data_IF_485706742356
#
_entry.id   IF_485706742356
#
_cell.length_a   1.000
_cell.length_b   1.000
_cell.length_c   1.000
_cell.angle_alpha   90.00
_cell.angle_beta   90.00
_cell.angle_gamma   90.00
#
_symmetry.space_group_name_H-M   'P 1'
#
loop_
_entity.id
_entity.type
_entity.pdbx_description
1 polymer ?
#
# COMPACT_ATOMS: atom_id res chain seq x y z
N UNK A 1 11.74 23.52 -0.25
CA UNK A 1 10.62 23.20 -0.53
C UNK A 1 10.75 21.75 -1.10
N UNK A 2 11.89 20.96 -0.93
CA UNK A 2 12.27 19.97 -1.50
C UNK A 2 12.00 18.58 -0.73
N UNK A 3 11.61 18.98 0.63
CA UNK A 3 11.15 17.67 1.95
C UNK A 3 9.70 16.58 1.09
N UNK A 4 9.05 17.16 0.86
CA UNK A 4 7.63 16.59 0.28
C UNK A 4 7.94 15.88 -1.05
N UNK A 5 8.99 15.90 -1.82
CA UNK A 5 8.85 15.12 -3.29
C UNK A 5 9.26 13.61 -3.00
N UNK A 6 9.86 13.68 -1.73
CA UNK A 6 10.30 12.63 -1.21
C UNK A 6 9.68 11.20 -0.41
N UNK A 7 8.57 11.66 0.17
CA UNK A 7 7.34 10.97 1.21
C UNK A 7 6.05 10.41 -0.13
N UNK A 8 5.89 9.61 0.68
CA UNK A 8 5.69 8.00 -0.08
C UNK A 8 3.64 8.22 1.05
N UNK A 9 2.73 7.68 0.25
CA UNK A 9 1.28 7.23 0.78
C UNK A 9 1.44 6.36 0.53
N UNK A 10 0.52 5.74 2.07
CA UNK A 10 0.57 4.01 2.23
C UNK A 10 -0.65 3.76 3.28
N UNK A 11 -1.36 2.98 2.44
CA UNK A 11 -2.71 2.25 2.97
C UNK A 11 -1.96 1.00 3.43
N UNK A 12 -2.80 0.90 4.89
CA UNK A 12 -2.95 -0.46 5.48
C UNK A 12 -4.44 -1.00 5.23
N UNK A 13 -4.30 -2.11 4.50
CA UNK A 13 -5.23 -2.82 4.06
C UNK A 13 -5.36 -4.25 4.71
N UNK A 14 -6.01 -4.30 5.44
CA UNK A 14 -6.59 -5.44 6.53
C UNK A 14 -7.90 -6.24 6.39
N UNK A 15 -7.56 -7.56 6.04
CA UNK A 15 -8.48 -8.83 6.19
C UNK A 15 -9.30 -8.55 7.46
N UNK A 16 -10.41 -8.56 7.75
CA UNK A 16 -10.81 -8.51 8.94
C UNK A 16 -12.13 -9.41 9.05
N UNK A 17 -12.16 -10.72 7.90
CA UNK A 17 -12.90 -12.35 8.12
C UNK A 17 -12.47 -12.54 9.20
N UNK A 18 -13.83 -13.84 9.15
CA UNK A 18 -13.39 -14.77 10.76
C UNK A 18 -12.11 -15.54 10.23
N UNK A 19 -11.02 -15.83 9.64
CA UNK A 19 -10.78 -16.58 9.49
C UNK A 19 -9.08 -15.92 9.93
N UNK A 20 -9.12 -14.55 9.44
CA UNK A 20 -8.19 -13.62 10.23
C UNK A 20 -8.10 -13.53 11.14
N UNK A 21 -9.25 -13.03 12.16
CA UNK A 21 -9.44 -12.18 12.78
C UNK A 21 -8.76 -12.42 13.86
N UNK A 22 -8.97 -13.39 14.41
CA UNK A 22 -7.83 -13.96 15.84
C UNK A 22 -5.79 -13.36 15.37
N UNK A 23 -6.15 -13.25 13.98
CA UNK A 23 -4.77 -12.55 13.71
C UNK A 23 -4.21 -11.08 13.70
N UNK A 24 -5.20 -10.85 13.49
CA UNK A 24 -5.47 -9.25 13.42
C UNK A 24 -4.82 -8.06 14.21
N UNK A 25 -4.99 -8.75 15.86
CA UNK A 25 -4.28 -7.61 16.79
C UNK A 25 -2.83 -7.89 16.58
N UNK A 26 -2.05 -8.74 16.34
CA UNK A 26 -1.41 -8.79 15.58
C UNK A 26 -0.16 -8.26 14.40
N UNK A 27 -0.97 -8.26 13.65
CA UNK A 27 -0.86 -6.84 12.15
C UNK A 27 -0.92 -5.81 12.53
N UNK A 28 -2.08 -5.29 13.50
CA UNK A 28 -2.32 -4.14 14.08
C UNK A 28 -1.33 -3.90 14.72
N UNK A 29 -0.64 -4.74 15.76
CA UNK A 29 0.85 -4.04 16.45
C UNK A 29 2.21 -4.38 15.54
N UNK A 30 2.14 -4.74 14.47
CA UNK A 30 3.42 -4.55 13.37
C UNK A 30 2.81 -3.20 12.61
N UNK A 31 1.80 -2.88 12.00
CA UNK A 31 0.85 -1.47 11.82
C UNK A 31 1.84 -0.75 13.21
N UNK A 32 1.41 -0.19 13.92
CA UNK A 32 2.12 0.37 15.12
C UNK A 32 3.32 0.31 15.14
N UNK A 33 4.65 -0.32 15.17
CA UNK A 33 5.96 -0.60 14.85
C UNK A 33 6.10 0.44 13.46
N UNK A 34 5.41 0.09 12.32
CA UNK A 34 5.78 0.48 11.06
C UNK A 34 5.12 1.93 11.30
N UNK A 35 4.54 2.57 11.86
CA UNK A 35 3.90 4.24 12.12
C UNK A 35 5.42 4.75 12.68
N UNK A 36 6.19 4.20 13.56
CA UNK A 36 7.21 4.52 14.78
C UNK A 36 8.19 5.12 13.30
N UNK A 37 8.51 4.19 12.18
CA UNK A 37 9.51 4.96 11.54
C UNK A 37 9.43 5.78 10.35
N UNK A 38 8.07 6.21 10.23
CA UNK A 38 7.47 7.16 9.32
C UNK A 38 7.23 8.66 9.55
N UNK A 39 8.81 9.03 8.63
CA UNK A 39 8.72 10.90 8.85
C UNK A 39 8.02 11.37 7.44
N UNK A 40 7.23 12.09 7.12
CA UNK A 40 6.37 12.58 6.34
C UNK A 40 5.77 11.35 5.70
N UNK A 41 5.85 10.71 5.79
CA UNK A 41 4.37 9.58 5.00
C UNK A 41 3.35 10.10 5.11
N UNK A 42 2.32 10.18 4.57
CA UNK A 42 0.71 9.46 4.86
C UNK A 42 0.40 8.25 4.58
N UNK A 43 -0.56 8.32 6.21
CA UNK A 43 -1.05 6.60 6.12
C UNK A 43 -2.61 7.00 5.91
N UNK A 44 -3.07 5.89 5.06
CA UNK A 44 -4.84 5.66 5.37
C UNK A 44 -4.45 4.12 5.91
N UNK A 45 -6.06 3.62 6.67
CA UNK A 45 -6.33 2.17 6.60
C UNK A 45 -7.58 1.60 6.51
N UNK A 46 -8.35 0.82 5.76
CA UNK A 46 -9.09 0.49 5.17
C UNK A 46 -8.94 -1.28 5.53
N UNK A 47 -10.33 -1.50 5.87
CA UNK A 47 -11.05 -3.13 6.15
C UNK A 47 -11.78 -3.72 5.56
N UNK A 48 -11.37 -4.60 5.67
CA UNK A 48 -12.32 -5.21 4.61
C UNK A 48 -12.55 -6.69 4.65
N UNK A 49 -14.08 -6.99 4.54
CA UNK A 49 -14.31 -8.61 4.08
C UNK A 49 -14.88 -8.84 2.59
N UNK A 50 -16.36 -9.02 2.81
CA UNK A 50 -16.76 -8.77 1.64
C UNK A 50 -17.19 -7.70 0.78
N UNK A 51 -17.13 -6.51 1.40
CA UNK A 51 -16.91 -5.20 1.24
C UNK A 51 -15.97 -4.09 2.13
N UNK A 52 -15.01 -3.19 1.67
CA UNK A 52 -14.50 -2.74 2.62
C UNK A 52 -14.96 -1.28 3.00
N UNK A 53 -14.44 -0.89 4.29
CA UNK A 53 -14.69 0.18 4.60
C UNK A 53 -13.19 1.16 5.16
N UNK A 54 -12.91 2.43 4.57
CA UNK A 54 -12.11 3.62 5.18
C UNK A 54 -11.94 3.82 6.94
N UNK A 55 -11.62 3.32 7.06
CA UNK A 55 -11.39 3.07 9.05
C UNK A 55 -10.71 4.83 9.38
N UNK A 56 -9.60 5.43 8.25
CA UNK A 56 -9.51 6.93 8.45
C UNK A 56 -8.66 6.99 7.10
N UNK A 57 -8.61 8.49 6.42
CA UNK A 57 -8.48 8.41 5.11
C UNK A 57 -6.56 8.73 5.15
N UNK A 58 -6.12 9.13 3.95
CA UNK A 58 -4.63 9.20 4.06
C UNK A 58 -4.36 10.34 5.18
N UNK A 59 -3.23 10.53 6.50
CA UNK A 59 -3.19 11.63 7.12
C UNK A 59 -1.50 11.67 7.76
N UNK A 60 -0.99 12.84 7.56
CA UNK A 60 0.46 12.76 8.14
C UNK A 60 0.07 13.18 9.86
N UNK A 61 -0.88 12.97 10.26
CA UNK A 61 -1.38 13.02 12.01
C UNK A 61 -0.95 11.91 12.71
N UNK A 62 0.25 11.24 13.09
CA UNK A 62 0.45 10.13 13.57
C UNK A 62 0.07 10.26 15.15
N UNK A 63 -0.35 11.01 15.91
CA UNK A 63 -0.91 10.91 16.94
C UNK A 63 -2.37 10.06 16.60
N UNK A 64 -3.02 10.93 15.58
CA UNK A 64 -4.80 10.02 15.40
C UNK A 64 -4.03 8.80 14.57
N UNK A 65 -3.26 8.42 14.02
CA UNK A 65 -3.08 7.20 13.61
C UNK A 65 -2.94 6.48 14.53
N UNK A 66 -1.81 6.14 15.55
CA UNK A 66 -1.72 5.79 16.92
C UNK A 66 -2.39 5.28 17.69
N UNK A 67 -3.38 6.56 18.12
CA UNK A 67 -4.96 6.30 18.82
C UNK A 67 -6.03 5.51 17.85
N UNK A 68 -6.06 5.51 16.63
CA UNK A 68 -6.59 4.72 15.57
C UNK A 68 -6.70 2.97 15.84
N UNK A 69 -5.21 3.14 15.77
CA UNK A 69 -4.74 1.50 15.75
C UNK A 69 -4.75 1.10 17.04
N UNK A 70 -4.69 1.96 17.75
CA UNK A 70 -4.39 1.59 19.36
C UNK A 70 -5.84 0.86 20.15
N UNK A 71 -6.46 1.58 19.70
CA UNK A 71 -7.86 1.43 19.71
C UNK A 71 -8.81 0.24 18.84
N UNK A 72 -8.34 0.00 17.63
CA UNK A 72 -8.67 -0.80 17.06
C UNK A 72 -8.03 -2.60 17.51
N UNK A 73 -6.84 -2.41 18.29
CA UNK A 73 -5.51 -3.76 19.13
C UNK A 73 -6.48 -3.78 19.98
N UNK A 74 -7.38 -3.05 21.20
CA UNK A 74 -7.79 -3.04 22.23
C UNK A 74 -9.10 -4.06 21.34
N UNK A 75 -10.26 -3.28 20.43
CA UNK A 75 -11.32 -4.08 20.15
C UNK A 75 -11.12 -5.32 19.77
N UNK A 76 -9.84 -5.87 18.83
CA UNK A 76 -9.34 -7.28 18.66
C UNK A 76 -8.95 -7.86 19.98
N UNK A 77 -9.33 -8.15 21.33
CA UNK A 77 -8.74 -8.51 22.22
C UNK A 77 -9.31 -10.39 22.18
N UNK A 78 -9.14 -10.73 20.88
CA UNK A 78 -9.51 -12.53 20.67
C UNK A 78 -8.12 -13.11 20.53
N UNK A 79 -7.50 -13.90 21.03
CA UNK A 79 -6.43 -14.55 20.48
C UNK A 79 -6.72 -16.32 19.89
N UNK A 80 -7.93 -16.39 20.74
CA UNK A 80 -8.69 -18.41 20.58
C UNK A 80 -9.71 -17.89 20.61
N UNK A 81 -10.95 -18.95 19.99
CA UNK A 81 -11.82 -19.58 20.28
C UNK A 81 -12.33 -19.44 21.97
N UNK A 82 -11.22 -20.17 22.76
CA UNK A 82 -11.82 -20.30 23.64
C UNK A 82 -11.68 -18.34 24.64
N UNK A 83 -11.13 -17.20 23.88
CA UNK A 83 -10.93 -16.39 24.42
C UNK A 83 -12.47 -15.32 24.07
N UNK A 84 -12.72 -16.20 22.73
CA UNK A 84 -14.31 -15.13 21.91
C UNK A 84 -15.07 -15.88 23.30
N UNK A 85 -15.63 -17.18 23.56
CA UNK A 85 -16.36 -17.53 24.54
C UNK A 85 -15.93 -17.37 25.75
N UNK A 86 -15.19 -16.36 26.27
CA UNK A 86 -15.34 -16.06 27.52
C UNK A 86 -15.26 -14.08 27.45
N UNK A 87 -15.46 -13.63 26.26
CA UNK A 87 -15.65 -12.11 26.42
C UNK A 87 -16.83 -11.83 26.75
N UNK A 88 -17.15 -10.60 27.19
CA UNK A 88 -18.21 -10.13 28.15
C UNK A 88 -19.01 -9.41 26.68
N UNK A 89 -20.25 -9.03 26.74
CA UNK A 89 -20.99 -8.95 25.55
C UNK A 89 -20.44 -7.38 25.74
N UNK A 90 -19.73 -6.08 26.41
CA UNK A 90 -19.23 -5.25 26.03
C UNK A 90 -18.47 -5.44 24.63
N UNK A 91 -17.49 -6.27 24.97
CA UNK A 91 -16.28 -6.50 24.68
C UNK A 91 -16.81 -6.94 22.76
N UNK A 92 -17.52 -8.18 23.04
CA UNK A 92 -18.33 -7.94 21.87
C UNK A 92 -18.65 -7.60 20.75
N UNK A 93 -19.76 -6.27 21.54
CA UNK A 93 -20.00 -5.39 20.77
C UNK A 93 -18.66 -4.02 20.34
N UNK A 94 -17.57 -4.29 21.35
CA UNK A 94 -16.59 -3.43 20.58
C UNK A 94 -16.12 -4.27 19.41
N UNK A 95 -16.04 -5.60 18.99
CA UNK A 95 -15.57 -5.78 18.05
C UNK A 95 -16.92 -5.59 16.89
N UNK A 96 -17.54 -5.99 16.88
CA UNK A 96 -18.57 -6.00 16.02
C UNK A 96 -18.99 -4.58 15.63
N UNK A 97 -18.60 -3.24 16.22
CA UNK A 97 -18.90 -2.24 15.98
C UNK A 97 -17.78 -1.58 15.22
N UNK A 98 -16.43 -2.59 15.65
CA UNK A 98 -15.41 -1.97 14.85
C UNK A 98 -15.61 -2.96 13.44
N UNK A 99 -15.80 -3.73 12.90
CA UNK A 99 -16.51 -4.72 11.60
C UNK A 99 -17.30 -4.06 11.26
N UNK A 100 -18.39 -3.47 11.57
CA UNK A 100 -19.11 -2.61 10.96
C UNK A 100 -18.62 -2.19 9.62
N UNK A 101 -19.78 -2.28 8.43
CA UNK A 101 -19.65 -1.88 7.40
C UNK A 101 -19.20 -2.41 6.29
N UNK A 102 -17.94 -3.92 6.77
CA UNK A 102 -17.20 -4.82 6.31
C UNK A 102 -18.20 -5.72 5.46
N UNK A 103 -19.29 -6.26 5.44
CA UNK A 103 -20.15 -7.20 5.13
C UNK A 103 -21.29 -6.83 5.02
N UNK A 104 -21.62 -6.96 3.19
CA UNK A 104 -22.89 -6.54 2.53
C UNK A 104 -23.33 -7.61 1.98
N UNK A 105 -22.54 -9.18 2.01
CA UNK A 105 -23.03 -10.12 1.10
C UNK A 105 -22.68 -11.60 2.12
N UNK A 106 -23.73 -12.11 1.92
CA UNK A 106 -23.88 -13.30 3.20
C UNK A 106 -22.94 -14.62 2.24
N UNK A 107 -23.51 -14.76 1.41
CA UNK A 107 -22.20 -15.48 0.27
C UNK A 107 -21.11 -15.70 0.05
N UNK A 108 -20.42 -14.50 0.46
CA UNK A 108 -19.08 -14.08 0.38
C UNK A 108 -18.17 -14.08 1.52
N UNK A 109 -16.61 -13.80 1.81
CA UNK A 109 -16.07 -13.60 2.81
C UNK A 109 -14.28 -13.72 2.47
N UNK A 110 -13.50 -12.67 2.75
CA UNK A 110 -12.37 -12.16 2.71
C UNK A 110 -12.41 -12.06 0.67
N UNK A 111 -12.71 -11.24 0.10
CA UNK A 111 -12.93 -10.83 -1.26
C UNK A 111 -11.83 -9.74 -1.35
N UNK A 112 -10.18 -10.73 -1.08
CA UNK A 112 -9.36 -9.80 -1.22
C UNK A 112 -8.46 -8.91 -2.18
N UNK A 113 -8.93 -9.17 -3.67
CA UNK A 113 -8.65 -8.29 -4.70
C UNK A 113 -10.10 -7.59 -4.76
N UNK A 114 -10.74 -7.73 -4.22
CA UNK A 114 -11.60 -5.79 -4.29
C UNK A 114 -11.32 -5.81 -3.13
N UNK A 115 -11.05 -6.00 -1.90
CA UNK A 115 -10.02 -5.26 -0.65
C UNK A 115 -8.92 -4.46 -1.09
N UNK A 116 -7.52 -4.65 -2.03
CA UNK A 116 -6.80 -4.30 -2.59
C UNK A 116 -7.16 -3.35 -3.57
N UNK A 117 -8.56 -3.29 -4.58
CA UNK A 117 -9.22 -2.42 -5.45
C UNK A 117 -9.26 -1.19 -4.79
N UNK A 118 -9.97 -1.00 -3.47
CA UNK A 118 -10.65 -0.11 -2.78
C UNK A 118 -9.31 0.42 -1.82
N UNK A 119 -8.44 -0.50 -1.23
CA UNK A 119 -7.07 -0.06 -0.80
C UNK A 119 -6.66 0.99 -1.76
N UNK A 120 -6.43 0.60 -3.05
CA UNK A 120 -5.68 1.43 -3.94
C UNK A 120 -6.47 2.67 -4.62
N UNK A 121 -7.81 2.34 -4.45
CA UNK A 121 -8.71 3.68 -4.73
C UNK A 121 -8.36 5.01 -3.51
N UNK A 122 -8.10 4.82 -2.68
CA UNK A 122 -7.84 5.91 -1.19
C UNK A 122 -6.33 6.69 -1.98
N UNK A 123 -5.58 5.89 -2.77
CA UNK A 123 -4.13 6.41 -3.08
C UNK A 123 -4.90 7.08 -4.17
N UNK A 124 -4.10 9.17 -4.19
CA UNK A 124 -3.97 9.98 -5.50
C UNK A 124 -3.38 9.11 -6.59
N UNK A 125 -4.21 9.34 -7.74
CA UNK A 125 -4.20 9.29 -9.22
C UNK A 125 -4.43 7.53 -9.53
N UNK A 126 -5.55 7.01 -8.65
CA UNK A 126 -6.08 5.71 -8.87
C UNK A 126 -7.62 5.90 -9.44
N UNK A 127 -7.89 5.37 -10.79
CA UNK A 127 -9.10 5.71 -11.17
C UNK A 127 -9.25 4.67 -11.68
N UNK A 128 -10.65 3.91 -11.19
CA UNK A 128 -11.49 2.55 -11.69
C UNK A 128 -11.24 2.75 -13.15
N UNK A 129 -10.86 1.52 -14.39
CA UNK A 129 -11.15 1.17 -15.34
C UNK A 129 -10.16 2.20 -16.12
N UNK A 130 -9.42 2.57 -15.57
CA UNK A 130 -8.65 3.88 -16.57
C UNK A 130 -6.80 3.44 -16.08
N UNK A 131 -6.30 2.69 -15.80
CA UNK A 131 -4.87 2.41 -15.62
C UNK A 131 -4.51 2.88 -16.46
N UNK A 132 -4.14 3.17 -17.75
CA UNK A 132 -3.39 3.82 -18.29
C UNK A 132 -3.10 5.18 -18.24
N UNK A 133 -3.77 5.77 -17.48
CA UNK A 133 -4.01 7.35 -17.06
C UNK A 133 -3.94 7.69 -15.68
N UNK A 134 -4.11 7.27 -15.09
CA UNK A 134 -3.93 7.38 -13.85
C UNK A 134 -2.22 7.65 -13.34
N UNK A 135 -1.83 7.93 -14.36
CA UNK A 135 -0.06 8.06 -13.61
C UNK A 135 0.54 9.15 -13.72
N UNK A 136 -0.29 9.73 -14.73
CA UNK A 136 0.49 10.99 -15.07
C UNK A 136 0.86 12.03 -14.13
N UNK A 137 0.10 12.04 -13.04
CA UNK A 137 0.35 13.20 -11.83
C UNK A 137 0.32 13.09 -10.50
N UNK A 138 0.64 11.58 -10.42
CA UNK A 138 1.21 11.62 -8.78
C UNK A 138 2.50 11.76 -8.23
N UNK A 139 2.25 12.90 -7.53
CA UNK A 139 3.77 13.34 -6.63
C UNK A 139 4.40 13.06 -5.93
N UNK A 140 3.22 12.21 -5.21
CA UNK A 140 4.70 10.94 -4.14
C UNK A 140 3.93 9.63 -4.38
N UNK A 141 5.22 8.69 -4.04
CA UNK A 141 4.86 7.36 -3.98
C UNK A 141 4.15 6.48 -3.16
N UNK A 142 3.37 5.81 -3.97
CA UNK A 142 2.44 4.86 -3.35
C UNK A 142 2.55 3.40 -3.53
N UNK A 143 2.19 3.10 -1.57
CA UNK A 143 1.83 1.73 -1.71
C UNK A 143 0.89 1.30 -0.59
N UNK A 144 0.45 -0.39 -0.91
CA UNK A 144 -0.20 -0.64 0.06
C UNK A 144 0.54 -2.02 1.13
N UNK A 145 0.52 -1.87 2.08
CA UNK A 145 0.60 -2.85 2.95
C UNK A 145 -0.41 -4.17 3.44
N UNK A 146 -0.71 -5.36 2.48
CA UNK A 146 -1.85 -6.00 2.46
C UNK A 146 -1.48 -7.16 4.30
N UNK A 147 -3.06 -7.20 4.29
CA UNK A 147 -2.75 -8.36 5.39
C UNK A 147 -4.08 -9.19 5.19
N UNK A 148 -3.68 -10.55 4.88
CA UNK A 148 -4.60 -11.37 5.22
C UNK A 148 -4.31 -12.84 4.96
N UNK A 149 -4.68 -13.96 4.63
CA UNK A 149 -4.54 -15.35 5.10
C UNK A 149 -4.85 -15.70 3.44
N UNK A 150 -5.22 -15.35 2.26
CA UNK A 150 -5.49 -15.91 0.88
C UNK A 150 -6.67 -16.71 1.02
N UNK A 151 -7.47 -16.63 1.84
CA UNK A 151 -8.73 -17.69 1.86
C UNK A 151 -9.67 -16.82 1.50
N UNK A 152 -10.56 -17.26 0.27
CA UNK A 152 -11.15 -16.24 -0.31
C UNK A 152 -12.70 -17.36 -0.32
N UNK A 153 -13.89 -16.63 -0.04
CA UNK A 153 -14.81 -17.66 -0.57
C UNK A 153 -15.79 -16.54 -1.06
N UNK A 154 -16.63 -17.10 -2.14
CA UNK A 154 -17.91 -16.55 -3.16
C UNK A 154 -16.92 -15.99 -4.44
N UNK A 155 -17.28 -15.34 -5.29
CA UNK A 155 -17.04 -14.53 -6.10
C UNK A 155 -16.85 -12.94 -6.01
N UNK A 156 -15.38 -12.71 -5.87
CA UNK A 156 -15.27 -11.40 -6.31
C UNK A 156 -14.84 -10.97 -7.43
N UNK A 157 -15.17 -9.33 -7.54
CA UNK A 157 -14.87 -8.90 -8.70
C UNK A 157 -13.41 -8.95 -9.19
N UNK A 158 -12.25 -8.61 -8.50
CA UNK A 158 -11.14 -8.86 -9.00
C UNK A 158 -10.54 -10.15 -8.02
N UNK A 159 -9.95 -11.33 -8.46
CA UNK A 159 -8.84 -11.60 -8.29
C UNK A 159 -7.71 -11.03 -7.51
N UNK A 160 -7.08 -11.55 -6.40
CA UNK A 160 -5.55 -10.91 -6.41
C UNK A 160 -4.83 -10.54 -7.20
N UNK A 161 -4.43 -11.16 -8.02
CA UNK A 161 -3.61 -11.18 -9.34
C UNK A 161 -3.69 -9.87 -9.71
N UNK A 162 -5.63 -9.91 -10.70
CA UNK A 162 -5.60 -9.18 -11.64
C UNK A 162 -5.63 -7.78 -10.63
N UNK A 163 -5.89 -7.48 -9.16
CA UNK A 163 -6.10 -6.33 -8.70
C UNK A 163 -4.70 -6.10 -8.60
N UNK A 164 -3.16 -7.00 -8.30
CA UNK A 164 -1.97 -6.61 -8.24
C UNK A 164 -1.50 -6.25 -9.74
N UNK A 165 -2.17 -6.89 -10.69
CA UNK A 165 -1.98 -6.07 -11.74
C UNK A 165 -2.17 -4.66 -11.80
N UNK A 166 -3.24 -4.22 -11.61
CA UNK A 166 -3.80 -3.03 -11.75
C UNK A 166 -2.72 -2.11 -10.75
N UNK A 167 -2.75 -2.31 -9.45
CA UNK A 167 -1.88 -1.73 -8.74
C UNK A 167 -0.48 -1.25 -9.49
N UNK A 168 0.44 -2.42 -9.92
CA UNK A 168 1.15 -2.48 -11.07
C UNK A 168 1.36 -1.61 -12.15
N UNK A 169 0.51 -1.17 -12.57
CA UNK A 169 0.38 -0.42 -13.82
C UNK A 169 0.04 0.73 -13.23
N UNK A 170 -0.42 1.01 -12.15
CA UNK A 170 -0.47 2.44 -11.58
C UNK A 170 0.79 3.11 -10.84
N UNK A 171 2.02 2.04 -10.50
CA UNK A 171 2.96 2.48 -9.69
C UNK A 171 2.44 2.19 -8.49
N UNK A 172 1.48 1.39 -7.70
CA UNK A 172 1.40 1.31 -6.76
C UNK A 172 2.16 0.03 -6.46
N UNK A 173 2.63 0.08 -5.40
CA UNK A 173 3.34 -1.28 -4.81
C UNK A 173 2.66 -1.95 -3.74
N UNK A 174 2.52 -3.27 -3.38
CA UNK A 174 1.89 -3.98 -2.26
C UNK A 174 2.86 -4.80 -1.83
N UNK A 175 2.92 -4.62 -0.58
CA UNK A 175 3.58 -5.54 0.35
C UNK A 175 2.48 -6.68 1.10
N UNK A 176 3.05 -7.71 1.11
CA UNK A 176 1.41 -8.63 1.93
C UNK A 176 2.57 -9.28 3.41
N UNK A 177 1.71 -9.11 3.87
CA UNK A 177 1.70 -9.53 5.77
C UNK A 177 1.00 -10.79 5.59
N UNK A 178 1.35 -12.31 6.19
CA UNK A 178 0.50 -13.37 6.25
C UNK A 178 -0.42 -13.01 7.45
N UNK A 179 -1.50 -13.16 7.59
CA UNK A 179 -2.63 -13.10 8.89
C UNK A 179 -3.03 -14.50 8.72
N UNK A 180 -2.95 -15.39 9.62
CA UNK A 180 -3.56 -16.47 9.39
C UNK A 180 -2.50 -17.58 10.97
N UNK A 181 -2.93 -18.64 10.76
CA UNK A 181 -2.00 -19.56 12.13
C UNK A 181 -0.77 -20.02 11.25
N UNK A 182 0.11 -19.86 12.17
CA UNK A 182 1.41 -19.97 11.74
C UNK A 182 1.88 -21.52 10.97
N UNK A 183 1.35 -22.35 11.00
CA UNK A 183 1.09 -23.67 11.24
C UNK A 183 0.56 -24.04 9.14
N UNK A 184 0.22 -22.96 9.21
CA UNK A 184 -0.59 -22.61 7.20
C UNK A 184 0.45 -21.78 6.80
N UNK A 185 1.62 -21.45 6.92
CA UNK A 185 2.46 -20.56 6.16
C UNK A 185 3.20 -21.14 5.08
N UNK A 186 3.14 -22.44 5.38
CA UNK A 186 3.56 -23.42 4.19
C UNK A 186 2.56 -23.82 3.16
N UNK A 187 1.19 -23.77 3.45
CA UNK A 187 0.08 -24.00 2.91
C UNK A 187 0.12 -23.13 1.07
N UNK A 188 -0.88 -24.44 0.04
CA UNK A 188 -0.91 -23.60 -0.94
C UNK A 188 -1.07 -22.21 -1.30
N UNK A 189 -2.28 -22.03 -0.64
CA UNK A 189 -2.87 -20.56 -0.21
C UNK A 189 -1.94 -19.63 0.09
N UNK A 190 -1.16 -19.71 1.30
CA UNK A 190 0.17 -18.82 1.15
C UNK A 190 0.86 -18.49 0.40
N UNK A 191 1.52 -19.69 -0.24
CA UNK A 191 2.25 -19.82 -1.00
C UNK A 191 1.93 -19.41 -2.26
N UNK A 192 0.93 -19.48 -3.37
CA UNK A 192 0.56 -18.46 -3.83
C UNK A 192 0.10 -17.27 -3.74
N UNK A 193 -0.47 -16.55 -2.74
CA UNK A 193 -0.13 -15.32 -1.98
C UNK A 193 1.22 -14.81 -2.30
N UNK A 194 2.45 -15.54 -1.34
CA UNK A 194 3.81 -14.91 -1.53
C UNK A 194 4.33 -14.55 -3.21
N UNK A 195 3.92 -15.69 -3.59
CA UNK A 195 4.81 -15.34 -5.08
C UNK A 195 3.62 -14.21 -6.15
N UNK A 196 2.26 -14.50 -5.55
CA UNK A 196 1.62 -13.19 -6.11
C UNK A 196 1.96 -11.30 -5.90
N UNK A 197 2.74 -11.31 -5.00
CA UNK A 197 3.03 -10.58 -4.15
C UNK A 197 4.46 -9.99 -4.55
N UNK A 198 5.29 -11.01 -4.37
CA UNK A 198 6.65 -10.76 -5.06
C UNK A 198 6.75 -10.71 -6.48
N UNK A 199 6.02 -11.74 -7.42
CA UNK A 199 6.46 -11.00 -8.71
C UNK A 199 5.18 -9.79 -9.34
N UNK A 200 5.23 -9.14 -8.43
CA UNK A 200 4.61 -7.77 -8.71
C UNK A 200 5.14 -7.06 -7.79
N UNK A 201 6.66 -7.10 -7.87
CA UNK A 201 7.51 -6.10 -6.96
C UNK A 201 7.41 -5.83 -5.25
N UNK A 202 6.35 -6.74 -4.96
CA UNK A 202 6.39 -6.31 -3.61
C UNK A 202 7.53 -7.52 -2.05
N UNK A 203 7.16 -7.28 -0.92
CA UNK A 203 7.73 -8.66 0.19
C UNK A 203 6.74 -8.73 0.44
N UNK A 204 6.47 -10.74 0.68
CA UNK A 204 6.01 -11.21 1.76
C UNK A 204 6.53 -11.50 3.02
N UNK A 205 6.04 -11.33 3.57
CA UNK A 205 6.33 -11.62 5.33
C UNK A 205 5.21 -12.21 6.59
N UNK A 206 6.07 -13.30 6.72
CA UNK A 206 5.24 -13.84 7.98
C UNK A 206 5.65 -13.97 9.16
N UNK A 207 4.66 -14.46 10.40
CA UNK A 207 5.27 -14.60 11.92
C UNK A 207 6.88 -15.27 11.91
N UNK A 208 7.15 -16.11 11.53
CA UNK A 208 7.93 -17.18 11.30
C UNK A 208 9.31 -16.35 10.87
N UNK A 209 9.19 -15.02 10.04
CA UNK A 209 10.47 -14.38 9.56
C UNK A 209 10.36 -13.18 10.81
N UNK A 210 11.00 -13.57 11.77
CA UNK A 210 10.75 -12.83 13.04
C UNK A 210 11.93 -11.38 12.95
N UNK A 211 12.35 -11.32 11.31
CA UNK A 211 13.09 -10.22 11.33
C UNK A 211 12.47 -9.07 10.34
N UNK A 212 10.94 -9.19 10.21
CA UNK A 212 9.39 -8.48 9.32
C UNK A 212 9.47 -7.57 9.14
N UNK A 213 9.62 -6.59 10.21
CA UNK A 213 9.33 -4.99 10.19
C UNK A 213 10.41 -4.69 10.15
N UNK A 214 12.05 -4.59 10.37
CA UNK A 214 13.04 -4.10 9.35
C UNK A 214 12.96 -4.20 8.66
N UNK A 215 12.81 -5.79 7.94
CA UNK A 215 13.17 -5.91 6.52
C UNK A 215 11.67 -4.53 5.49
N UNK A 216 10.42 -4.92 5.82
CA UNK A 216 9.43 -4.05 5.31
C UNK A 216 9.80 -2.48 5.70
N UNK A 217 10.19 -1.50 6.62
CA UNK A 217 10.98 -0.48 6.85
C UNK A 217 12.25 -0.10 5.86
N UNK A 218 13.07 -1.19 5.76
CA UNK A 218 13.89 -0.69 4.98
C UNK A 218 13.81 -0.63 3.54
N UNK A 219 12.83 -1.81 3.26
CA UNK A 219 11.96 -1.96 1.65
C UNK A 219 11.74 -0.42 1.16
N UNK A 220 10.67 -0.51 1.96
CA UNK A 220 9.92 1.03 2.04
C UNK A 220 10.38 2.23 2.09
N UNK A 221 11.75 2.21 2.69
CA UNK A 221 13.06 3.36 2.58
C UNK A 221 13.36 3.39 1.58
N UNK A 222 14.06 1.87 0.94
CA UNK A 222 15.20 1.85 0.03
C UNK A 222 14.16 2.24 -1.41
N UNK A 223 13.07 1.94 -1.87
CA UNK A 223 11.97 2.90 -2.52
C UNK A 223 11.79 4.11 -2.55
N UNK A 224 11.98 4.71 -1.49
CA UNK A 224 11.91 6.37 -1.06
C UNK A 224 12.75 6.71 -2.30
N UNK A 225 14.31 6.26 -1.50
CA UNK A 225 15.25 7.04 -2.34
C UNK A 225 15.98 6.21 -3.77
N UNK A 226 15.17 5.46 -4.41
CA UNK A 226 14.96 5.24 -5.24
C UNK A 226 14.25 6.01 -6.36
N UNK A 227 12.97 6.54 -6.19
CA UNK A 227 11.90 6.94 -6.36
C UNK A 227 12.52 8.42 -6.60
N UNK A 228 13.02 9.39 -5.30
CA UNK A 228 14.24 10.81 -5.48
C UNK A 228 14.96 10.52 -6.60
N UNK A 229 15.62 9.31 -6.62
CA UNK A 229 17.20 9.32 -7.78
C UNK A 229 16.61 9.74 -8.82
N UNK A 230 15.38 8.64 -9.32
CA UNK A 230 14.70 9.00 -10.56
C UNK A 230 14.58 10.13 -10.85
N UNK A 231 13.46 10.82 -10.06
CA UNK A 231 13.10 12.40 -10.34
C UNK A 231 14.01 13.04 -10.15
N UNK A 232 15.04 13.31 -9.58
CA UNK A 232 16.62 14.00 -9.78
C UNK A 232 17.14 13.90 -11.27
N UNK A 233 17.46 12.24 -11.80
CA UNK A 233 17.30 12.26 -13.16
C UNK A 233 16.55 12.55 -14.03
N UNK A 234 14.92 12.25 -13.80
CA UNK A 234 14.32 12.98 -15.00
C UNK A 234 14.43 14.45 -15.12
N UNK A 235 14.43 14.90 -14.28
CA UNK A 235 14.72 16.68 -13.74
C UNK A 235 15.46 17.16 -14.94
N UNK A 236 17.24 16.26 -14.41
CA UNK A 236 18.20 16.86 -15.01
C UNK A 236 18.16 16.42 -16.74
N UNK A 237 17.38 15.72 -17.21
CA UNK A 237 16.76 15.55 -18.79
C UNK A 237 16.11 16.77 -19.12
N UNK A 238 15.24 16.78 -18.40
CA UNK A 238 14.01 18.13 -18.79
C UNK A 238 14.57 19.15 -18.77
N UNK A 239 15.97 19.82 -18.96
CA UNK A 239 16.05 21.17 -18.70
C UNK A 239 16.57 21.40 -19.88
N UNK A 240 15.57 22.56 -20.42
CA UNK A 240 15.32 23.02 -21.84
C UNK A 240 16.26 24.18 -22.24
N UNK A 241 17.03 24.67 -21.18
CA UNK A 241 18.09 25.15 -21.35
C UNK A 241 19.43 24.89 -21.64
N UNK A 242 19.68 23.68 -21.73
CA UNK A 242 21.42 23.00 -22.26
C UNK A 242 20.83 22.92 -24.28
N UNK A 243 19.81 22.29 -24.49
CA UNK A 243 19.27 22.33 -25.91
C UNK A 243 19.02 24.03 -26.79
N UNK A 244 18.48 25.07 -25.92
CA UNK A 244 18.56 26.25 -26.13
C UNK A 244 19.92 26.89 -26.42
N UNK A 245 20.77 26.90 -25.38
CA UNK A 245 21.40 26.85 -25.32
C UNK A 245 22.39 26.70 -27.00
N UNK A 246 22.71 25.09 -26.65
CA UNK A 246 23.19 24.37 -28.27
C UNK A 246 22.88 25.53 -29.28
N UNK A 247 21.28 25.59 -29.37
CA UNK A 247 20.57 25.97 -30.43
C UNK A 247 21.60 27.69 -30.67
N UNK A 248 21.51 28.27 -29.63
CA UNK A 248 22.24 29.61 -29.97
C UNK A 248 23.17 30.04 -30.66
N UNK A 249 24.38 28.73 -30.07
CA UNK A 249 25.63 28.74 -30.01
C UNK A 249 25.69 28.25 -31.78
N UNK A 250 25.08 27.39 -32.32
CA UNK A 250 24.78 27.22 -33.90
C UNK A 250 24.37 28.41 -34.62
N UNK A 251 23.55 28.97 -34.10
CA UNK A 251 22.95 30.28 -35.21
C UNK A 251 23.69 31.20 -34.81
N UNK A 252 24.71 31.58 -34.08
CA UNK A 252 25.69 32.73 -33.71
C UNK A 252 26.99 32.13 -34.88
N UNK A 253 27.14 30.67 -34.48
CA UNK A 253 27.82 30.25 -35.20
C UNK A 253 27.80 30.26 -37.21
N UNK A 254 26.73 30.41 -37.47
CA UNK A 254 25.81 29.97 -38.68
C UNK A 254 25.65 31.43 -39.29
N UNK A 255 25.43 32.68 -38.68
CA UNK A 255 25.60 34.24 -38.71
C UNK A 255 26.47 34.73 -39.27
N UNK A 256 27.56 34.23 -37.93
CA UNK A 256 28.98 34.91 -38.31
C UNK A 256 29.58 34.06 -40.06
N UNK A 257 29.03 33.06 -40.45
CA UNK A 257 29.83 32.28 -41.53
C UNK A 257 29.08 32.72 -42.64
N UNK A 258 28.15 33.28 -42.49
CA UNK A 258 27.03 33.64 -43.30
C UNK A 258 27.64 34.65 -44.02
N UNK A 259 27.93 35.77 -42.82
CA UNK A 259 29.11 37.22 -43.01
C UNK A 259 30.42 37.15 -43.38
N UNK A 260 31.13 36.04 -43.00
CA UNK A 260 32.09 35.63 -43.81
C UNK A 260 32.12 35.40 -45.34
N UNK A 261 31.20 34.83 -45.61
CA UNK A 261 30.91 34.37 -47.45
C UNK A 261 30.51 35.69 -47.69
N UNK A 262 29.58 36.88 -47.47
CA UNK A 262 29.20 37.92 -47.85
C UNK A 262 30.47 39.20 -48.15
N UNK A 263 31.51 38.95 -47.89
CA UNK A 263 32.79 39.34 -48.03
C UNK A 263 33.44 38.92 -49.02
#
# INVERSE_FOLDING_TARGET
GDERASSRDIVLCLDVSGSTLPYDREVIDTYLELVKHFEGERIGLSIFNSTSRTVFPLTDDYELVTKQLTSASKALKGESQDDIDKMSDAEYQDIANWLEGTQNRKDATSLIGDGVVSCAAMLPGFAYGEANHANADRQRAASIVLATDNVVSGKPTYSLTEALDLTQQTKITVDGLYSGPKASESDQTTTDMKSAIESHGGIFLTQSNGASIDELVRDIQSRRDTDVENKAKSSMVDAPGLWTLALAVILIIWIVCAWRLRR
#
